data_IF_772723641570
#
_entry.id   IF_772723641570
#
_cell.length_a   1.000
_cell.length_b   1.000
_cell.length_c   1.000
_cell.angle_alpha   90.00
_cell.angle_beta   90.00
_cell.angle_gamma   90.00
#
_symmetry.space_group_name_H-M   'P 1'
#
loop_
_entity.id
_entity.type
_entity.pdbx_description
1 polymer ?
#
# COMPACT_ATOMS: atom_id res chain seq x y z
N UNK A 1 -18.29 1.15 5.04
CA UNK A 1 -17.73 2.52 6.16
C UNK A 1 -16.85 3.23 4.87
N UNK A 2 -16.52 4.38 5.45
CA UNK A 2 -15.13 5.07 5.63
C UNK A 2 -13.79 5.02 5.94
N UNK A 3 -13.10 4.69 5.51
CA UNK A 3 -11.52 4.55 6.10
C UNK A 3 -11.27 5.56 7.25
N UNK A 4 -10.36 5.57 7.95
CA UNK A 4 -10.13 6.62 9.41
C UNK A 4 -9.33 7.43 8.70
N UNK A 5 -9.51 8.71 8.51
CA UNK A 5 -8.59 9.76 8.18
C UNK A 5 -7.33 10.04 9.06
N UNK A 6 -7.26 9.74 10.39
CA UNK A 6 -5.92 9.98 11.38
C UNK A 6 -5.32 8.71 11.19
N UNK A 7 -6.18 7.14 10.97
CA UNK A 7 -5.13 6.55 10.72
C UNK A 7 -4.42 6.28 9.20
N UNK A 8 -5.46 7.25 7.90
CA UNK A 8 -4.25 7.13 6.95
C UNK A 8 -3.25 8.49 7.41
N UNK A 9 -3.40 9.61 7.65
CA UNK A 9 -2.39 10.45 8.08
C UNK A 9 -1.22 9.65 8.83
N UNK A 10 -1.40 8.86 9.86
CA UNK A 10 -0.53 8.16 10.78
C UNK A 10 0.24 7.01 9.76
N UNK A 11 -0.23 6.41 9.26
CA UNK A 11 0.56 5.28 8.13
C UNK A 11 1.04 6.15 6.82
N UNK A 12 0.57 7.19 6.44
CA UNK A 12 1.28 8.30 5.74
C UNK A 12 2.92 8.63 6.36
N UNK A 13 2.56 9.49 7.86
CA UNK A 13 3.83 9.44 8.42
C UNK A 13 4.89 8.95 8.39
N UNK A 14 4.47 7.44 8.98
CA UNK A 14 5.19 6.19 8.49
C UNK A 14 6.13 5.59 7.74
N UNK A 15 5.54 5.70 6.61
CA UNK A 15 6.10 5.34 5.16
C UNK A 15 7.31 6.52 4.67
N UNK A 16 6.46 7.87 5.12
CA UNK A 16 7.88 8.94 4.86
C UNK A 16 8.67 8.48 5.89
N UNK A 17 8.66 8.59 7.26
CA UNK A 17 9.80 8.43 8.33
C UNK A 17 10.40 7.19 7.78
N UNK A 18 9.71 5.88 7.42
CA UNK A 18 10.72 4.28 7.47
C UNK A 18 10.95 4.50 5.82
N UNK A 19 10.89 5.45 5.25
CA UNK A 19 11.07 5.65 3.29
C UNK A 19 13.10 5.16 3.41
N UNK A 20 13.10 3.75 2.52
CA UNK A 20 14.43 4.10 2.54
C UNK A 20 15.36 4.26 1.37
N UNK A 21 16.33 4.44 1.59
CA UNK A 21 17.68 5.35 0.41
C UNK A 21 17.03 4.91 -0.53
N UNK A 22 17.11 6.17 -1.33
CA UNK A 22 17.00 6.18 -3.09
C UNK A 22 15.33 6.06 -3.47
N UNK A 23 14.56 6.34 -2.38
CA UNK A 23 13.15 6.21 -2.32
C UNK A 23 12.62 7.82 -1.88
N UNK A 24 12.34 8.62 -3.46
CA UNK A 24 11.46 9.61 -2.79
C UNK A 24 9.96 9.98 -2.45
N UNK A 25 9.42 10.81 -1.44
CA UNK A 25 7.91 10.96 -1.27
C UNK A 25 6.90 10.92 -2.03
N UNK A 26 7.89 11.49 -3.61
CA UNK A 26 7.24 11.73 -4.89
C UNK A 26 6.63 10.07 -5.37
N UNK A 27 7.81 8.94 -5.03
CA UNK A 27 7.67 8.03 -5.45
C UNK A 27 6.08 7.05 -4.79
N UNK A 28 5.61 7.98 -3.80
CA UNK A 28 4.27 7.33 -2.87
C UNK A 28 3.14 7.88 -3.51
N UNK A 29 2.47 6.81 -4.47
CA UNK A 29 1.38 7.47 -4.94
C UNK A 29 -0.19 6.63 -3.77
N UNK A 30 -0.79 7.96 -3.52
CA UNK A 30 -2.17 7.48 -2.91
C UNK A 30 -3.23 7.10 -3.85
N UNK A 31 -4.02 5.67 -3.79
CA UNK A 31 -5.35 5.63 -4.47
C UNK A 31 -6.23 5.18 -3.69
N UNK A 32 -7.61 5.10 -4.08
CA UNK A 32 -8.63 5.06 -3.27
C UNK A 32 -8.74 3.42 -3.52
N UNK A 33 -8.81 2.41 -3.34
CA UNK A 33 -9.02 1.16 -3.04
C UNK A 33 -9.19 0.44 -2.38
N UNK A 34 -9.94 -1.21 -2.61
CA UNK A 34 -10.19 -1.93 -1.04
C UNK A 34 -11.14 -1.66 -0.48
N UNK A 35 -11.91 0.00 -0.77
CA UNK A 35 -12.79 0.18 0.90
C UNK A 35 -12.52 1.15 1.57
N UNK A 36 -11.09 1.44 0.72
CA UNK A 36 -10.50 3.00 1.72
C UNK A 36 -8.99 3.29 0.80
N UNK A 37 -8.06 3.38 1.84
CA UNK A 37 -6.66 4.35 1.12
C UNK A 37 -6.07 3.21 0.76
N UNK A 38 -5.50 3.53 -0.16
CA UNK A 38 -3.67 2.43 -0.46
C UNK A 38 -2.87 3.54 -1.18
N UNK A 39 -1.49 2.80 -0.19
CA UNK A 39 -0.23 3.74 -0.43
C UNK A 39 0.38 2.51 -1.23
N UNK A 40 0.89 2.95 -2.72
CA UNK A 40 1.95 2.27 -3.98
C UNK A 40 3.06 3.27 -3.48
N UNK A 41 4.05 1.98 -3.23
CA UNK A 41 5.61 2.72 -3.23
C UNK A 41 6.19 2.60 -4.60
N UNK A 42 6.73 2.94 -5.44
CA UNK A 42 7.55 3.09 -6.58
C UNK A 42 6.48 1.72 -7.80
N UNK A 43 4.76 2.57 -7.78
CA UNK A 43 3.66 1.87 -8.61
C UNK A 43 3.49 0.61 -7.58
N UNK A 44 3.76 -0.36 -6.18
CA UNK A 44 3.64 -1.36 -6.23
C UNK A 44 3.12 -1.59 -4.48
N UNK A 45 1.86 -2.09 -4.64
CA UNK A 45 0.83 -1.72 -3.33
C UNK A 45 2.24 -1.94 -1.74
N UNK A 46 2.15 -1.38 -0.91
CA UNK A 46 2.74 -1.65 0.32
C UNK A 46 2.19 -1.76 1.38
N UNK A 47 1.17 -0.51 1.21
CA UNK A 47 -0.02 -0.35 2.57
C UNK A 47 -1.37 -0.28 2.27
N UNK A 48 -2.31 -0.47 2.52
CA UNK A 48 -3.61 0.02 2.42
C UNK A 48 -4.37 0.16 3.69
N UNK A 49 -5.21 0.95 3.74
CA UNK A 49 -6.59 1.33 4.62
C UNK A 49 -7.77 0.92 4.60
N UNK A 50 -8.33 -0.28 5.08
CA UNK A 50 -9.30 -0.25 4.99
C UNK A 50 -10.70 -0.09 5.87
N UNK A 51 -12.23 0.42 5.62
CA UNK A 51 -12.86 1.16 6.53
C UNK A 51 -14.06 -0.47 6.50
N UNK A 52 -13.09 -1.64 6.51
CA UNK A 52 -14.31 -3.01 6.56
C UNK A 52 -14.08 -3.20 7.36
N UNK A 53 -15.50 -3.95 8.28
CA UNK A 53 -15.30 -4.56 9.95
C UNK A 53 -14.14 -5.71 10.16
N UNK A 54 -13.56 -4.75 10.90
CA UNK A 54 -12.29 -5.81 11.67
C UNK A 54 -11.46 -5.36 10.77
N UNK A 55 -11.16 -4.98 9.63
CA UNK A 55 -9.65 -4.47 8.87
C UNK A 55 -9.40 -3.42 8.92
N UNK A 56 -8.19 -2.42 9.74
CA UNK A 56 -7.91 -1.81 9.69
C UNK A 56 -6.69 -1.02 8.65
N UNK A 57 -5.89 -1.99 8.43
CA UNK A 57 -4.55 -1.76 7.99
C UNK A 57 -4.28 -2.96 6.69
N UNK A 58 -4.06 -2.93 6.50
CA UNK A 58 -3.81 -4.16 4.70
C UNK A 58 -2.01 -3.72 4.77
N UNK A 59 -1.20 -4.93 5.00
CA UNK A 59 0.19 -4.95 4.89
C UNK A 59 0.56 -5.99 3.43
N UNK A 60 1.79 -5.59 2.94
CA UNK A 60 2.19 -6.34 2.15
C UNK A 60 3.83 -6.80 2.44
N UNK A 61 3.87 -7.96 3.13
CA UNK A 61 4.86 -8.12 4.11
C UNK A 61 5.63 -9.44 2.91
N UNK A 62 4.95 -10.02 2.27
CA UNK A 62 5.65 -11.20 1.55
C UNK A 62 5.50 -12.52 2.14
N UNK A 63 5.67 -13.76 1.44
CA UNK A 63 5.50 -14.85 2.05
C UNK A 63 6.18 -15.43 3.20
N UNK A 64 7.79 -14.49 2.66
CA UNK A 64 8.70 -15.30 3.92
C UNK A 64 7.96 -15.32 4.94
N UNK A 65 7.86 -13.77 5.41
CA UNK A 65 6.89 -13.12 6.74
C UNK A 65 5.84 -13.51 7.31
N UNK A 66 5.24 -13.93 6.07
CA UNK A 66 3.60 -14.48 6.53
C UNK A 66 3.29 -14.97 8.03
N UNK A 67 4.35 -16.41 7.86
CA UNK A 67 4.20 -17.07 9.13
C UNK A 67 4.88 -16.95 10.31
N UNK A 68 5.67 -16.11 10.17
CA UNK A 68 5.55 -15.45 11.31
C UNK A 68 4.87 -14.24 11.75
N UNK A 69 4.12 -13.32 10.85
CA UNK A 69 3.13 -12.45 11.16
C UNK A 69 1.84 -13.13 11.81
N UNK A 70 1.67 -14.40 11.31
CA UNK A 70 0.35 -14.68 12.05
C UNK A 70 0.44 -15.12 13.29
N UNK A 71 1.65 -15.43 14.14
CA UNK A 71 2.05 -15.48 15.15
C UNK A 71 1.89 -14.40 16.15
N UNK A 72 1.78 -13.26 15.95
CA UNK A 72 1.46 -11.85 16.39
C UNK A 72 -0.34 -11.75 16.62
N UNK A 73 -0.50 -11.38 17.40
CA UNK A 73 -2.30 -11.35 18.13
C UNK A 73 -2.35 -10.14 17.72
N UNK A 74 -3.89 -9.90 16.58
CA UNK A 74 -4.12 -8.37 16.11
C UNK A 74 -3.92 -8.53 14.39
N UNK A 75 -3.30 -9.70 13.99
CA UNK A 75 -2.48 -10.33 12.39
C UNK A 75 -3.35 -11.17 11.64
N UNK A 76 -3.91 -11.19 11.15
CA UNK A 76 -4.58 -12.54 10.03
C UNK A 76 -4.03 -12.37 8.49
N UNK A 77 -4.14 -12.93 7.98
CA UNK A 77 -4.38 -13.64 6.55
C UNK A 77 -5.33 -12.51 5.80
N UNK A 78 -4.81 -11.96 4.56
CA UNK A 78 -6.07 -11.27 3.98
C UNK A 78 -6.38 -11.67 3.51
N UNK A 79 -7.92 -11.72 3.77
CA UNK A 79 -8.99 -12.73 2.38
C UNK A 79 -9.42 -11.65 1.58
N UNK A 80 -9.81 -12.16 0.45
CA UNK A 80 -10.27 -11.22 -0.61
C UNK A 80 -11.07 -12.13 -1.09
N UNK A 81 -12.61 -11.96 -1.26
CA UNK A 81 -13.98 -12.91 -2.03
C UNK A 81 -13.27 -13.96 -1.49
N UNK A 82 -13.60 -14.85 -0.27
CA UNK A 82 -13.17 -16.08 0.36
C UNK A 82 -11.79 -16.80 -0.29
N UNK A 83 -10.58 -15.62 -0.77
CA UNK A 83 -9.56 -16.27 -0.96
C UNK A 83 -8.36 -15.95 0.13
N UNK A 84 -7.55 -16.96 -0.10
CA UNK A 84 -6.80 -16.37 1.50
C UNK A 84 -5.36 -15.78 0.59
N UNK A 85 -4.97 -14.29 0.73
CA UNK A 85 -3.82 -14.09 0.15
C UNK A 85 -2.21 -14.12 0.21
N UNK A 86 -1.61 -15.15 0.49
CA UNK A 86 -0.46 -15.65 1.14
C UNK A 86 0.52 -14.56 1.37
N UNK A 87 1.13 -13.75 1.67
CA UNK A 87 1.83 -12.20 2.12
C UNK A 87 1.53 -11.21 2.26
N UNK A 88 -0.08 -11.17 2.16
CA UNK A 88 -0.52 -10.06 2.17
C UNK A 88 -1.43 -10.44 3.86
N UNK A 89 -1.20 -9.28 4.50
CA UNK A 89 -1.37 -9.33 6.04
C UNK A 89 -2.46 -8.26 6.60
N UNK A 90 -3.91 -8.25 7.26
CA UNK A 90 -4.41 -7.78 7.80
C UNK A 90 -4.19 -7.27 9.45
N UNK A 91 -4.43 -5.77 9.45
CA UNK A 91 -4.28 -6.02 10.74
C UNK A 91 -5.41 -4.53 11.69
N UNK A 92 -5.53 -5.42 12.79
CA UNK A 92 -6.63 -4.52 13.57
C UNK A 92 -5.99 -4.35 14.62
N UNK A 93 -6.55 -3.08 15.84
CA UNK A 93 -6.06 -1.96 16.90
C UNK A 93 -4.85 -2.57 17.68
N UNK A 94 -4.81 -3.79 17.66
CA UNK A 94 -4.72 -4.66 18.70
C UNK A 94 -2.93 -4.63 18.35
N UNK A 95 -2.59 -4.85 16.82
CA UNK A 95 -1.27 -5.09 16.34
C UNK A 95 -1.24 -3.51 16.06
N UNK A 96 -1.22 -2.34 16.67
CA UNK A 96 -0.98 -0.55 16.10
C UNK A 96 -0.06 -0.49 16.67
N UNK A 97 0.28 -1.20 18.04
CA UNK A 97 1.71 -1.08 18.92
C UNK A 97 2.88 -1.50 18.26
N UNK A 98 2.60 -2.68 16.95
CA UNK A 98 3.82 -2.54 16.17
C UNK A 98 3.27 -2.04 14.75
N UNK A 99 2.47 -1.41 14.54
CA UNK A 99 2.57 -0.88 13.41
C UNK A 99 3.78 -0.52 12.40
N UNK A 100 4.21 0.48 13.20
CA UNK A 100 5.68 0.81 12.63
C UNK A 100 6.51 -0.67 11.87
N UNK A 101 6.74 -1.24 12.98
CA UNK A 101 7.66 -2.58 12.42
C UNK A 101 7.17 -3.45 11.25
N UNK A 102 5.78 -3.15 11.20
CA UNK A 102 5.19 -3.97 9.91
C UNK A 102 5.12 -2.72 8.58
N UNK A 103 5.05 -1.60 9.02
CA UNK A 103 5.39 -0.85 8.03
C UNK A 103 6.60 -1.01 7.46
N UNK A 104 7.44 -0.74 8.03
CA UNK A 104 8.93 -1.22 7.96
C UNK A 104 8.79 -2.08 7.27
N UNK A 105 8.69 -3.46 7.57
CA UNK A 105 9.03 -4.63 6.92
C UNK A 105 8.18 -4.85 5.45
N UNK A 106 6.82 -3.79 5.28
CA UNK A 106 6.31 -3.84 4.37
C UNK A 106 7.23 -3.40 3.39
N UNK A 107 7.93 -2.21 3.67
CA UNK A 107 8.39 -0.95 2.81
C UNK A 107 10.14 -2.12 2.48
N UNK A 108 10.53 -3.09 3.48
CA UNK A 108 11.80 -3.57 2.81
C UNK A 108 11.02 -4.64 1.78
N UNK A 109 10.08 -5.38 2.10
CA UNK A 109 10.25 -6.32 1.26
C UNK A 109 9.82 -5.17 -0.44
N UNK A 110 9.01 -4.50 -0.41
CA UNK A 110 8.58 -3.65 -1.25
C UNK A 110 9.97 -3.39 -2.23
N UNK A 111 11.25 -2.88 -1.22
CA UNK A 111 12.18 -2.48 -2.02
C UNK A 111 12.70 -3.81 -2.75
N UNK A 112 13.01 -5.14 -2.10
CA UNK A 112 13.55 -6.19 -3.01
C UNK A 112 12.95 -6.15 -4.03
N UNK A 113 11.34 -6.18 -4.31
CA UNK A 113 10.57 -6.25 -5.59
C UNK A 113 10.89 -5.61 -6.82
N UNK A 114 11.14 -4.32 -6.21
CA UNK A 114 11.69 -3.18 -7.14
C UNK A 114 12.97 -3.08 -7.32
N UNK A 115 14.09 -3.52 -6.62
CA UNK A 115 15.09 -4.35 -7.09
C UNK A 115 15.53 -5.26 -7.85
N UNK A 116 14.50 -6.47 -7.19
CA UNK A 116 14.38 -7.73 -8.53
C UNK A 116 13.66 -7.81 -9.75
N UNK A 117 13.41 -6.46 -10.41
CA UNK A 117 12.49 -6.16 -11.48
C UNK A 117 13.14 -5.26 -11.80
N UNK A 118 14.08 -5.12 -12.98
CA UNK A 118 14.26 -4.27 -14.19
C UNK A 118 12.36 -4.85 -14.81
N UNK A 119 11.82 -3.74 -14.96
CA UNK A 119 10.56 -4.27 -15.49
C UNK A 119 9.85 -3.04 -16.44
N UNK A 120 10.21 -2.08 -17.05
CA UNK A 120 9.31 -1.53 -17.86
C UNK A 120 8.69 -0.30 -17.35
N UNK A 121 9.03 0.91 -16.81
CA UNK A 121 8.11 1.84 -16.92
C UNK A 121 6.48 2.25 -17.88
N UNK A 122 5.94 1.56 -17.88
CA UNK A 122 4.92 1.68 -18.73
C UNK A 122 4.39 3.14 -18.44
N UNK A 123 4.76 4.18 -18.38
CA UNK A 123 4.76 5.80 -18.54
C UNK A 123 3.38 5.78 -18.99
N UNK A 124 2.49 5.69 -18.32
CA UNK A 124 0.69 5.99 -18.92
C UNK A 124 0.48 7.66 -19.01
N UNK A 125 0.84 7.83 -20.40
CA UNK A 125 0.26 8.93 -21.40
C UNK A 125 -0.63 9.71 -20.61
N UNK A 126 0.10 10.88 -20.24
CA UNK A 126 -1.31 12.28 -19.61
C UNK A 126 -1.60 12.18 -21.36
N UNK A 127 -2.52 11.88 -22.46
CA UNK A 127 -3.07 11.78 -23.30
C UNK A 127 -3.37 13.35 -23.05
N UNK A 128 -3.11 14.42 -23.72
CA UNK A 128 -3.56 15.65 -23.84
C UNK A 128 -5.02 15.72 -24.71
N UNK A 129 -6.07 16.08 -24.40
CA UNK A 129 -7.12 16.58 -24.96
C UNK A 129 -7.00 17.76 -25.17
N UNK A 130 -6.27 18.12 -26.57
CA UNK A 130 -6.18 19.26 -27.19
C UNK A 130 -7.52 19.16 -27.65
N UNK A 131 -8.24 20.58 -27.25
CA UNK A 131 -9.68 20.61 -28.27
C UNK A 131 -8.93 21.71 -29.02
N UNK A 132 -8.95 20.72 -30.44
CA UNK A 132 -8.76 21.97 -31.69
C UNK A 132 -9.70 22.82 -31.88
N UNK A 133 -8.36 24.33 -32.54
CA UNK A 133 -9.60 25.42 -32.76
C UNK A 133 -9.69 24.99 -34.37
N UNK A 134 -10.69 25.22 -34.79
CA UNK A 134 -10.75 25.68 -36.59
C UNK A 134 -12.41 26.47 -36.51
N UNK A 135 -13.18 27.70 -36.34
CA UNK A 135 -13.12 28.48 -37.42
C UNK A 135 -14.09 28.17 -38.75
N UNK A 136 -14.94 29.34 -38.72
CA UNK A 136 -16.03 29.64 -40.48
C UNK A 136 -16.50 28.68 -41.06
N UNK A 137 -17.23 29.27 -41.25
CA UNK A 137 -18.48 29.05 -42.39
C UNK A 137 -19.19 30.12 -42.25
#
# INVERSE_FOLDING_TARGET
MAFDPDLAAHVRRLLIRRLPDGVAVDDITEKKMFGGLAFMVRGKLCAAISGRDGCEVMLRIGKAHHDAALKHEGVRTTVMKGKEYWGYIDLDETAFPMLEDWVALALRHNQELSAAAPRRSREKSSTKHASRPDKTA
#
